data_IF_848228586552
#
_entry.id   IF_848228586552
#
_cell.length_a   1.000
_cell.length_b   1.000
_cell.length_c   1.000
_cell.angle_alpha   90.00
_cell.angle_beta   90.00
_cell.angle_gamma   90.00
#
_symmetry.space_group_name_H-M   'P 1'
#
loop_
_entity.id
_entity.type
_entity.pdbx_description
1 polymer ?
#
# COMPACT_ATOMS: atom_id res chain seq x y z
N UNK A 1 11.36 19.14 -5.06
CA UNK A 1 11.74 18.30 -4.05
C UNK A 1 11.85 16.32 -5.03
N UNK A 2 12.26 16.07 -4.95
CA UNK A 2 12.49 14.66 -5.44
C UNK A 2 11.85 14.08 -4.89
N UNK A 3 10.84 13.30 -5.56
CA UNK A 3 9.51 12.09 -5.10
C UNK A 3 9.45 10.99 -6.09
N UNK A 4 9.26 9.84 -4.94
CA UNK A 4 9.42 8.15 -5.51
C UNK A 4 8.00 7.89 -5.53
N UNK A 5 7.16 7.54 -6.34
CA UNK A 5 5.42 6.88 -6.13
C UNK A 5 6.35 5.75 -6.54
N UNK A 6 5.95 4.15 -5.44
CA UNK A 6 5.77 2.81 -5.60
C UNK A 6 4.35 2.46 -5.20
N UNK A 7 4.32 1.25 -6.65
CA UNK A 7 3.45 0.72 -6.83
C UNK A 7 1.85 1.80 -7.54
N UNK A 8 1.07 0.88 -8.16
CA UNK A 8 -0.23 1.66 -8.95
C UNK A 8 -1.48 0.98 -8.67
N UNK A 9 -2.62 1.42 -8.35
CA UNK A 9 -3.71 1.70 -8.26
C UNK A 9 -5.09 2.26 -9.17
N UNK A 10 -5.36 1.79 -9.88
CA UNK A 10 -6.49 2.32 -10.19
C UNK A 10 -6.00 4.20 -10.70
N UNK A 11 -4.81 3.86 -11.07
CA UNK A 11 -4.17 5.12 -12.02
C UNK A 11 -4.12 6.25 -10.99
N UNK A 12 -4.21 6.16 -9.46
CA UNK A 12 -3.77 6.89 -8.49
C UNK A 12 -2.12 7.57 -8.46
N UNK A 13 -1.03 7.03 -8.27
CA UNK A 13 -0.18 7.36 -8.44
C UNK A 13 0.83 8.24 -9.91
N UNK A 14 0.03 7.60 -10.99
CA UNK A 14 0.33 8.08 -11.84
C UNK A 14 -0.18 9.93 -12.12
N UNK A 15 -1.54 9.93 -11.81
CA UNK A 15 -2.34 11.08 -11.54
C UNK A 15 -2.39 11.85 -10.76
N UNK A 16 -1.38 11.63 -9.86
CA UNK A 16 -0.79 12.17 -8.61
C UNK A 16 0.54 12.79 -9.05
N UNK A 17 1.81 11.83 -9.95
CA UNK A 17 2.62 12.21 -10.18
C UNK A 17 2.51 13.39 -11.22
N UNK A 18 1.37 13.62 -12.20
CA UNK A 18 1.40 14.60 -13.22
C UNK A 18 1.08 15.93 -12.24
N UNK A 19 0.19 15.96 -10.91
CA UNK A 19 0.05 17.25 -10.88
C UNK A 19 1.25 17.69 -9.64
N UNK A 20 2.30 16.73 -9.17
CA UNK A 20 3.20 16.98 -8.68
C UNK A 20 4.33 17.64 -9.35
N UNK A 21 4.46 17.26 -10.78
CA UNK A 21 5.21 17.45 -11.95
C UNK A 21 4.81 18.89 -12.28
N UNK A 22 3.36 19.04 -12.43
CA UNK A 22 2.89 20.53 -12.68
C UNK A 22 3.03 21.52 -11.91
N UNK A 23 3.27 21.25 -10.63
CA UNK A 23 3.84 22.10 -9.24
C UNK A 23 5.88 22.34 -9.27
N UNK A 24 6.18 21.86 -10.57
CA UNK A 24 7.31 21.85 -10.24
C UNK A 24 8.26 20.70 -9.36
N UNK A 25 7.84 19.55 -8.87
CA UNK A 25 8.75 18.70 -8.32
C UNK A 25 8.95 17.59 -9.53
N UNK A 26 10.55 16.60 -9.09
CA UNK A 26 10.75 15.95 -9.55
C UNK A 26 10.33 14.40 -8.94
N UNK A 27 9.58 13.86 -10.42
CA UNK A 27 8.65 12.54 -9.65
C UNK A 27 8.84 11.44 -10.51
N UNK A 28 9.33 10.48 -9.52
CA UNK A 28 9.14 9.16 -10.54
C UNK A 28 8.27 8.26 -9.98
N UNK A 29 7.42 7.00 -11.01
CA UNK A 29 6.88 6.35 -10.86
C UNK A 29 7.23 5.00 -11.33
N UNK A 30 6.90 4.23 -10.16
CA UNK A 30 7.97 2.72 -10.17
C UNK A 30 6.57 1.56 -9.79
N UNK A 31 6.28 1.09 -11.03
CA UNK A 31 5.21 0.28 -10.68
C UNK A 31 5.11 -0.86 -11.91
N UNK A 32 3.96 -1.97 -11.42
CA UNK A 32 3.45 -2.90 -12.18
C UNK A 32 2.51 -2.50 -13.47
N UNK A 33 1.79 -1.24 -12.89
CA UNK A 33 1.08 -0.46 -13.90
C UNK A 33 -0.66 -1.02 -13.60
N UNK A 34 -0.98 -1.73 -12.49
CA UNK A 34 -1.78 -2.47 -11.99
C UNK A 34 -2.39 -3.70 -13.27
N UNK A 35 -1.70 -3.91 -13.30
CA UNK A 35 -1.50 -5.74 -13.49
C UNK A 35 -2.07 -5.45 -15.09
N UNK A 36 -3.27 -5.63 -16.22
CA UNK A 36 -3.68 -5.66 -17.37
C UNK A 36 -3.84 -4.45 -17.46
N UNK A 37 -4.35 -3.74 -16.89
CA UNK A 37 -4.83 -2.16 -17.02
C UNK A 37 -3.23 -1.43 -17.76
N UNK A 38 -2.08 -1.76 -17.31
CA UNK A 38 -0.89 -1.34 -17.63
C UNK A 38 -1.19 0.27 -18.03
N UNK A 39 -1.48 0.80 -17.03
CA UNK A 39 -1.09 2.32 -16.45
C UNK A 39 0.21 2.75 -16.58
N UNK A 40 0.30 4.36 -17.40
CA UNK A 40 1.79 4.52 -17.29
C UNK A 40 3.00 4.61 -16.16
N UNK A 41 3.76 4.40 -16.51
CA UNK A 41 5.29 4.34 -15.51
C UNK A 41 6.78 4.64 -15.83
N UNK A 42 7.61 5.31 -14.66
CA UNK A 42 8.84 5.70 -15.33
C UNK A 42 9.61 4.47 -14.89
N UNK A 43 9.86 3.65 -14.15
CA UNK A 43 10.60 2.51 -14.18
C UNK A 43 9.34 1.79 -14.41
N UNK A 44 9.59 0.58 -15.11
CA UNK A 44 8.70 -0.36 -15.18
C UNK A 44 9.01 -1.74 -14.22
N UNK A 45 8.19 -2.32 -13.72
CA UNK A 45 8.10 -3.30 -12.53
C UNK A 45 7.22 -4.47 -12.39
N UNK A 46 6.70 -4.37 -13.80
CA UNK A 46 5.66 -5.34 -14.23
C UNK A 46 6.18 -6.82 -14.08
N UNK A 47 5.44 -7.76 -13.36
CA UNK A 47 5.68 -9.16 -13.22
C UNK A 47 4.86 -10.02 -13.36
N UNK A 48 5.59 -11.57 -14.13
CA UNK A 48 4.62 -12.47 -14.95
C UNK A 48 4.66 -13.60 -14.14
N UNK A 49 3.38 -13.87 -13.99
CA UNK A 49 3.75 -15.35 -12.75
C UNK A 49 4.27 -16.91 -13.69
N UNK A 50 5.34 -16.69 -14.04
CA UNK A 50 6.26 -17.33 -14.71
C UNK A 50 7.47 -17.45 -14.12
N UNK A 51 8.68 -18.80 -14.71
CA UNK A 51 9.80 -18.46 -14.04
C UNK A 51 10.72 -17.85 -15.07
N UNK A 52 10.64 -17.81 -16.14
CA UNK A 52 11.24 -16.35 -16.87
C UNK A 52 11.07 -15.09 -16.40
N UNK A 53 9.65 -15.14 -15.69
CA UNK A 53 8.50 -13.52 -15.67
C UNK A 53 9.25 -13.00 -14.44
N UNK A 54 9.59 -14.34 -13.43
CA UNK A 54 10.29 -14.18 -12.02
C UNK A 54 11.80 -13.80 -12.61
N UNK A 55 12.71 -14.39 -12.84
CA UNK A 55 14.10 -14.27 -13.58
C UNK A 55 14.19 -12.70 -13.97
N UNK A 56 13.15 -12.21 -15.23
CA UNK A 56 13.27 -10.99 -16.01
C UNK A 56 12.67 -9.68 -14.47
N UNK A 57 11.65 -10.04 -13.66
CA UNK A 57 11.43 -9.11 -12.47
C UNK A 57 12.49 -9.18 -11.81
N UNK A 58 13.44 -9.83 -11.06
CA UNK A 58 14.56 -9.73 -10.05
C UNK A 58 15.84 -8.97 -10.97
N UNK A 59 16.43 -9.02 -12.01
CA UNK A 59 16.64 -8.59 -12.93
C UNK A 59 16.45 -6.87 -13.13
N UNK A 60 15.26 -6.72 -13.21
CA UNK A 60 14.38 -5.29 -13.87
C UNK A 60 14.93 -4.46 -12.10
N UNK A 61 14.42 -5.38 -10.96
CA UNK A 61 14.41 -4.82 -9.64
C UNK A 61 15.76 -3.99 -9.21
N UNK A 62 16.85 -5.32 -9.45
CA UNK A 62 17.96 -5.05 -9.01
C UNK A 62 18.73 -3.52 -9.86
N UNK A 63 18.27 -3.77 -11.04
CA UNK A 63 19.16 -2.32 -12.37
C UNK A 63 17.81 -0.74 -11.43
N UNK A 64 16.65 -1.44 -10.83
CA UNK A 64 15.79 -0.05 -11.07
C UNK A 64 16.60 0.56 -9.08
N UNK A 65 16.55 -0.91 -8.24
CA UNK A 65 17.07 -0.08 -7.00
C UNK A 65 17.79 0.86 -6.74
N UNK A 66 19.20 1.01 -7.44
CA UNK A 66 20.41 1.71 -7.25
C UNK A 66 19.80 3.32 -7.70
N UNK A 67 18.37 3.61 -8.50
CA UNK A 67 17.75 5.14 -9.35
C UNK A 67 16.55 5.05 -8.07
N UNK A 68 16.65 4.00 -7.17
CA UNK A 68 15.26 4.24 -6.43
C UNK A 68 15.86 4.96 -4.69
N UNK A 69 17.31 5.82 -5.06
CA UNK A 69 18.17 6.06 -3.69
C UNK A 69 17.98 8.21 -3.91
N UNK A 70 17.90 8.55 -2.81
CA UNK A 70 18.44 10.33 -2.69
C UNK A 70 16.80 10.71 -3.23
N UNK A 71 15.59 10.23 -2.93
CA UNK A 71 14.29 10.69 -3.04
C UNK A 71 14.39 11.37 -1.40
N UNK A 72 13.25 12.70 -1.39
CA UNK A 72 13.00 13.50 -0.37
C UNK A 72 11.83 12.53 0.25
N UNK A 73 11.28 12.07 -0.96
CA UNK A 73 9.63 11.32 -0.11
C UNK A 73 9.98 10.03 -0.99
N UNK A 74 9.32 8.87 -0.04
CA UNK A 74 9.12 8.40 -1.07
C UNK A 74 7.52 7.57 -0.52
N UNK A 75 6.48 7.83 -1.38
CA UNK A 75 5.29 6.59 -1.08
C UNK A 75 4.89 5.52 -1.48
N UNK A 76 4.59 4.86 -0.43
CA UNK A 76 4.27 3.29 -1.09
C UNK A 76 2.91 3.18 -1.25
N UNK A 77 2.13 2.22 -2.33
CA UNK A 77 0.75 2.39 -2.55
C UNK A 77 0.07 1.73 -1.35
N UNK A 78 0.53 0.88 -0.76
CA UNK A 78 -0.06 -0.05 -0.05
C UNK A 78 0.93 -1.10 0.45
N UNK A 79 1.12 -1.70 1.80
CA UNK A 79 2.17 -2.44 1.97
C UNK A 79 2.41 -3.50 1.41
N UNK A 80 1.70 -4.23 0.48
CA UNK A 80 1.96 -4.61 -1.16
C UNK A 80 2.24 -4.01 -1.86
N UNK A 81 3.65 -3.04 -2.25
CA UNK A 81 3.47 -2.50 -3.24
C UNK A 81 4.13 -2.35 -4.50
N UNK A 82 4.13 -4.04 -4.56
CA UNK A 82 4.69 -4.22 -5.96
C UNK A 82 3.35 -5.65 -6.33
N UNK A 83 3.58 -6.39 -7.39
CA UNK A 83 2.89 -7.29 -8.00
C UNK A 83 3.83 -8.58 -7.73
N UNK A 84 3.99 -8.65 -6.23
CA UNK A 84 4.83 -9.72 -5.95
C UNK A 84 4.18 -10.46 -4.40
N UNK A 85 4.99 -11.98 -4.01
CA UNK A 85 4.51 -12.19 -2.36
C UNK A 85 4.76 -11.36 -2.03
N UNK A 86 4.56 -11.33 -0.67
CA UNK A 86 4.44 -10.17 0.83
C UNK A 86 5.80 -10.40 1.15
N UNK A 87 6.50 -11.33 0.53
CA UNK A 87 8.08 -11.87 1.62
C UNK A 87 8.94 -10.26 0.53
N UNK A 88 8.95 -10.43 0.25
CA UNK A 88 9.85 -9.75 -1.06
C UNK A 88 9.79 -7.98 -0.45
N UNK A 89 8.74 -7.41 -0.16
CA UNK A 89 8.68 -6.13 0.41
C UNK A 89 9.18 -5.99 0.88
N UNK A 90 9.56 -6.64 2.63
CA UNK A 90 10.15 -6.19 3.31
C UNK A 90 11.96 -6.02 3.18
N UNK A 91 12.20 -6.33 2.35
CA UNK A 91 13.90 -6.14 1.91
C UNK A 91 13.78 -4.73 1.12
N UNK A 92 12.81 -4.48 0.14
CA UNK A 92 13.01 -3.36 -0.88
C UNK A 92 12.16 -2.34 0.35
N UNK A 93 11.66 -2.48 1.45
CA UNK A 93 11.37 -1.95 2.32
C UNK A 93 12.17 -0.85 2.88
N UNK A 94 13.05 -1.92 3.42
CA UNK A 94 14.17 -1.56 4.32
C UNK A 94 15.70 -0.86 3.41
N UNK A 95 15.70 -1.26 2.57
CA UNK A 95 16.39 -0.32 1.13
C UNK A 95 15.84 0.92 0.93
N UNK A 96 14.73 1.05 0.59
CA UNK A 96 14.48 2.36 0.31
C UNK A 96 13.99 3.26 1.62
N UNK A 97 14.13 2.70 2.72
CA UNK A 97 14.20 3.79 4.51
C UNK A 97 15.50 3.80 4.35
N UNK A 98 15.99 2.72 4.28
CA UNK A 98 17.63 3.08 4.41
C UNK A 98 18.34 4.09 3.51
N UNK A 99 17.91 4.54 1.95
CA UNK A 99 18.92 5.41 1.19
C UNK A 99 17.65 6.42 0.62
N UNK A 100 16.76 6.52 1.25
CA UNK A 100 15.78 7.87 1.17
C UNK A 100 15.35 8.76 2.40
N UNK A 101 15.10 9.74 2.36
CA UNK A 101 14.73 10.78 3.74
C UNK A 101 13.19 10.33 4.32
N UNK A 102 12.11 10.56 3.71
CA UNK A 102 11.13 9.79 4.32
C UNK A 102 10.44 8.62 3.77
N UNK A 103 9.71 8.03 4.46
CA UNK A 103 8.63 6.81 3.65
C UNK A 103 7.25 7.16 4.34
N UNK A 104 6.38 7.67 2.84
CA UNK A 104 4.90 7.96 3.48
C UNK A 104 4.18 6.58 2.78
N UNK A 105 3.33 5.94 3.89
CA UNK A 105 2.37 4.97 3.23
C UNK A 105 0.91 5.10 2.71
N UNK A 106 0.63 4.93 1.58
CA UNK A 106 -0.60 5.05 0.90
C UNK A 106 -1.60 3.85 2.04
N UNK A 107 -2.62 3.86 2.02
CA UNK A 107 -3.80 2.66 2.52
C UNK A 107 -4.79 2.61 1.24
N UNK A 108 -4.24 2.88 0.00
CA UNK A 108 -5.08 2.22 -1.24
C UNK A 108 -5.65 1.08 -1.39
N UNK A 109 -6.55 1.02 -1.72
CA UNK A 109 -6.99 -0.58 -2.06
C UNK A 109 -7.55 -1.59 -0.63
N UNK A 110 -7.28 -2.87 -0.97
CA UNK A 110 -7.26 -3.96 -0.06
C UNK A 110 -6.06 -3.84 0.57
N UNK A 111 -6.07 -4.19 2.13
CA UNK A 111 -5.15 -4.35 3.06
C UNK A 111 -5.41 -5.16 4.06
N UNK A 112 -4.78 -5.70 5.17
CA UNK A 112 -5.05 -6.41 6.11
C UNK A 112 -6.00 -5.57 6.80
N UNK A 113 -5.70 -4.14 7.22
CA UNK A 113 -6.71 -3.70 8.21
C UNK A 113 -7.93 -2.97 8.02
N UNK A 114 -8.20 -3.36 6.20
CA UNK A 114 -9.46 -3.08 6.01
C UNK A 114 -10.20 -4.57 5.97
N UNK A 115 -9.56 -5.85 5.74
CA UNK A 115 -10.25 -6.90 5.93
C UNK A 115 -10.45 -6.83 6.96
N UNK A 116 -9.52 -6.78 8.08
CA UNK A 116 -10.06 -6.70 9.40
C UNK A 116 -11.25 -6.14 9.86
N UNK A 117 -10.78 -4.93 9.88
CA UNK A 117 -12.49 -4.11 10.35
C UNK A 117 -13.75 -4.62 9.32
N UNK A 118 -13.59 -4.98 8.30
CA UNK A 118 -14.99 -5.06 7.54
C UNK A 118 -15.63 -6.45 8.39
N UNK A 119 -14.88 -7.52 8.23
CA UNK A 119 -15.26 -8.52 8.98
C UNK A 119 -15.38 -8.60 10.58
N UNK A 120 -14.48 -8.04 11.49
CA UNK A 120 -14.96 -8.00 12.77
C UNK A 120 -15.71 -6.96 13.49
N UNK A 121 -15.71 -5.33 12.69
CA UNK A 121 -16.90 -4.07 13.15
C UNK A 121 -17.86 -4.31 11.85
N UNK A 122 -17.92 -4.61 11.17
CA UNK A 122 -18.84 -4.11 10.06
C UNK A 122 -19.06 -2.70 9.74
N UNK A 123 -18.29 -1.43 9.99
CA UNK A 123 -18.90 -0.26 9.98
C UNK A 123 -19.57 0.15 8.66
N UNK A 124 -19.99 -1.04 7.58
CA UNK A 124 -20.76 -0.40 6.68
C UNK A 124 -21.54 -1.48 6.74
N UNK A 125 -22.92 -1.05 5.73
CA UNK A 125 -23.86 -1.75 5.90
C UNK A 125 -24.01 -2.83 4.71
N UNK A 126 -22.89 -2.37 3.98
CA UNK A 126 -22.71 -3.16 2.70
C UNK A 126 -21.03 -2.95 2.55
N UNK A 127 -20.50 -4.19 1.99
CA UNK A 127 -18.91 -4.20 2.09
C UNK A 127 -18.44 -5.55 0.98
N UNK A 128 -17.64 -5.88 0.64
CA UNK A 128 -16.82 -6.81 0.13
C UNK A 128 -16.47 -8.09 0.97
N UNK A 129 -17.06 -8.04 2.66
CA UNK A 129 -17.52 -8.62 3.33
C UNK A 129 -18.60 -8.62 4.29
N UNK A 130 -19.92 -7.84 3.99
CA UNK A 130 -20.75 -7.89 4.47
C UNK A 130 -22.26 -7.37 3.60
N UNK A 131 -23.40 -8.45 3.91
CA UNK A 131 -24.54 -7.48 3.51
C UNK A 131 -25.33 -7.48 4.52
N UNK A 132 -25.82 -5.92 4.94
CA UNK A 132 -26.20 -5.53 6.02
C UNK A 132 -25.44 -6.32 7.13
N UNK A 133 -26.11 -7.55 8.42
CA UNK A 133 -25.63 -8.13 9.31
C UNK A 133 -24.76 -9.30 9.29
N UNK A 134 -25.15 -9.94 7.83
CA UNK A 134 -24.86 -11.04 7.59
C UNK A 134 -23.22 -11.34 6.57
N UNK A 135 -22.33 -11.74 7.36
CA UNK A 135 -21.02 -12.21 6.84
C UNK A 135 -20.99 -12.71 5.51
N UNK A 136 -20.35 -12.54 4.28
CA UNK A 136 -20.29 -12.73 3.35
C UNK A 136 -18.83 -14.13 3.10
N UNK A 137 -19.86 -15.00 3.35
CA UNK A 137 -18.92 -16.47 3.27
C UNK A 137 -18.54 -16.73 1.58
N UNK A 138 -18.77 -16.18 0.53
CA UNK A 138 -18.68 -16.49 -1.00
C UNK A 138 -16.90 -15.97 -0.76
N UNK A 139 -16.79 -17.24 -2.13
CA UNK A 139 -15.49 -17.57 -2.68
C UNK A 139 -14.67 -16.09 -3.00
N UNK A 140 -15.16 -15.02 -3.23
CA UNK A 140 -14.58 -13.55 -3.47
C UNK A 140 -14.11 -13.27 -1.87
N UNK A 141 -15.41 -13.14 -1.37
CA UNK A 141 -14.85 -12.79 0.44
C UNK A 141 -13.65 -13.83 0.96
N UNK A 142 -13.95 -14.85 0.88
CA UNK A 142 -12.81 -15.71 1.79
C UNK A 142 -11.44 -15.66 0.75
N UNK A 143 -11.36 -15.76 -0.58
CA UNK A 143 -9.99 -15.24 -1.21
C UNK A 143 -9.48 -13.94 -0.74
N UNK A 144 -9.95 -12.87 -0.38
CA UNK A 144 -9.26 -11.57 0.47
C UNK A 144 -8.60 -11.88 1.63
N UNK A 145 -9.57 -12.95 2.65
CA UNK A 145 -9.59 -13.18 3.96
C UNK A 145 -8.11 -14.37 3.70
N UNK A 146 -8.03 -15.44 3.24
CA UNK A 146 -6.84 -15.78 2.90
C UNK A 146 -5.74 -14.84 2.25
N UNK A 147 -5.51 -14.43 1.71
CA UNK A 147 -4.35 -13.22 1.24
C UNK A 147 -4.49 -12.30 2.28
N UNK A 148 -5.35 -11.91 3.40
CA UNK A 148 -4.40 -10.73 4.29
C UNK A 148 -4.56 -11.14 6.03
N UNK A 149 -5.21 -12.03 6.18
CA UNK A 149 -5.19 -12.55 7.32
C UNK A 149 -4.88 -13.86 7.63
N UNK A 150 -3.96 -13.78 8.88
CA UNK A 150 -3.47 -14.80 9.50
C UNK A 150 -1.47 -15.35 8.18
N UNK A 151 -1.13 -14.15 7.70
CA UNK A 151 -0.42 -14.46 6.31
C UNK A 151 0.96 -13.66 6.69
N UNK A 152 1.75 -13.73 5.71
CA UNK A 152 2.86 -12.94 5.72
C UNK A 152 2.21 -11.46 4.97
N UNK A 153 1.53 -10.98 4.41
CA UNK A 153 0.84 -9.73 3.94
C UNK A 153 0.31 -8.98 5.38
N UNK A 154 -0.37 -9.87 6.34
CA UNK A 154 -0.66 -8.91 7.94
C UNK A 154 0.43 -8.36 8.44
N UNK A 155 1.48 -9.60 8.62
CA UNK A 155 3.45 -9.25 9.36
C UNK A 155 3.32 -8.26 8.41
N UNK A 156 3.43 -8.39 7.06
CA UNK A 156 3.97 -6.65 6.74
C UNK A 156 3.40 -5.85 7.14
N UNK A 157 1.71 -5.82 7.01
CA UNK A 157 1.16 -4.28 7.14
C UNK A 157 1.48 -4.45 8.93
N UNK A 158 1.13 -5.17 9.39
CA UNK A 158 1.82 -4.79 11.02
C UNK A 158 3.12 -3.86 11.12
N UNK A 159 4.00 -4.07 10.55
CA UNK A 159 5.61 -4.13 10.80
C UNK A 159 5.55 -2.59 10.40
N UNK A 160 4.84 -2.39 9.19
CA UNK A 160 5.17 -0.79 8.38
C UNK A 160 4.29 -0.18 9.36
N UNK A 161 3.08 -0.37 9.85
CA UNK A 161 2.05 0.54 10.34
C UNK A 161 3.14 0.61 11.80
N UNK A 162 3.78 -0.13 12.39
CA UNK A 162 4.94 -0.10 13.71
C UNK A 162 6.07 0.69 13.58
N UNK A 163 6.27 0.96 12.11
CA UNK A 163 7.81 1.76 11.93
C UNK A 163 7.53 3.43 12.31
N UNK A 164 7.82 3.90 13.06
CA UNK A 164 8.30 5.27 13.88
C UNK A 164 8.39 5.85 12.75
N UNK A 165 9.04 5.80 11.37
CA UNK A 165 9.77 6.81 10.45
C UNK A 165 8.58 6.99 9.43
N UNK A 166 7.37 5.63 9.38
CA UNK A 166 6.97 5.58 8.30
C UNK A 166 5.83 6.65 8.22
N UNK A 167 5.08 7.63 7.33
CA UNK A 167 3.94 8.69 7.47
C UNK A 167 2.93 7.67 6.93
N UNK A 168 1.87 7.83 7.90
CA UNK A 168 0.71 6.82 6.95
C UNK A 168 -0.27 7.81 6.38
N UNK A 169 -0.51 7.81 5.14
CA UNK A 169 -1.45 8.90 4.42
C UNK A 169 -2.80 8.75 4.18
N UNK A 170 -3.56 8.89 4.47
CA UNK A 170 -5.32 8.66 4.43
C UNK A 170 -5.77 7.66 5.34
N UNK A 171 -4.97 7.60 6.44
CA UNK A 171 -5.75 6.40 7.63
C UNK A 171 -6.72 7.28 8.27
N UNK A 172 -6.77 8.94 8.33
CA UNK A 172 -7.40 10.07 9.01
C UNK A 172 -9.26 9.78 8.14
N UNK A 173 -9.16 9.40 6.87
CA UNK A 173 -9.80 8.90 6.24
C UNK A 173 -10.85 8.00 6.17
N UNK A 174 -9.89 6.85 6.09
CA UNK A 174 -9.79 5.47 6.93
C UNK A 174 -10.76 5.11 8.27
N UNK A 175 -9.75 5.79 9.08
CA UNK A 175 -10.73 6.26 10.68
C UNK A 175 -12.11 6.97 10.61
N UNK A 176 -12.43 7.91 10.28
CA UNK A 176 -13.52 8.51 10.00
C UNK A 176 -14.88 7.43 9.27
N UNK A 177 -14.25 6.54 8.51
CA UNK A 177 -15.32 5.85 7.88
C UNK A 177 -15.44 4.26 8.61
N UNK A 178 -14.07 4.53 9.34
CA UNK A 178 -14.13 2.72 9.47
C UNK A 178 -14.24 2.98 11.18
N UNK A 179 -13.92 3.73 12.29
CA UNK A 179 -13.73 3.83 13.10
C UNK A 179 -12.16 4.03 13.51
N UNK A 180 -11.40 3.95 12.73
CA UNK A 180 -9.95 3.15 13.27
C UNK A 180 -9.40 4.20 14.12
N UNK A 181 -8.75 3.64 15.10
CA UNK A 181 -7.42 4.84 15.97
C UNK A 181 -6.61 4.94 15.33
N UNK A 182 -6.07 5.98 14.60
CA UNK A 182 -4.81 6.54 14.30
C UNK A 182 -3.59 6.18 14.87
N UNK A 183 -2.62 5.72 14.64
CA UNK A 183 -0.99 5.41 15.05
C UNK A 183 -0.42 7.31 14.60
N UNK A 184 -0.51 8.06 15.38
CA UNK A 184 0.13 9.44 15.38
C UNK A 184 1.89 9.19 15.63
N UNK A 185 2.48 9.66 15.06
CA UNK A 185 4.30 10.02 15.08
C UNK A 185 4.38 9.80 16.57
N UNK A 186 3.61 10.31 17.40
CA UNK A 186 3.55 10.16 19.17
C UNK A 186 3.70 8.78 19.92
N UNK A 187 3.79 8.17 18.96
CA UNK A 187 3.44 6.50 19.36
C UNK A 187 2.08 6.31 20.52
N UNK A 188 1.08 7.45 20.59
CA UNK A 188 0.08 7.32 21.44
C UNK A 188 -1.17 7.04 20.60
N UNK A 189 -2.01 5.94 21.06
CA UNK A 189 -3.33 5.90 20.59
C UNK A 189 -4.13 7.05 20.97
N UNK A 190 -5.03 7.25 19.84
CA UNK A 190 -6.17 8.29 20.20
C UNK A 190 -7.51 7.51 19.61
N UNK A 191 -8.21 7.54 20.70
CA UNK A 191 -9.78 7.02 20.52
C UNK A 191 -10.58 7.74 19.38
N UNK A 192 -11.20 6.70 18.54
CA UNK A 192 -12.45 6.51 17.94
C UNK A 192 -12.70 7.75 17.72
N UNK A 193 -13.24 8.79 17.03
CA UNK A 193 -14.06 10.43 16.96
C UNK A 193 -15.69 9.94 17.39
N UNK A 194 -15.71 8.52 16.76
CA UNK A 194 -17.23 8.16 17.05
C UNK A 194 -17.72 7.75 18.14
N UNK A 195 -17.37 8.22 19.65
CA UNK A 195 -17.69 7.81 21.10
C UNK A 195 -18.79 9.62 21.33
N UNK A 196 -19.59 9.80 20.27
CA UNK A 196 -20.76 10.60 20.59
C UNK A 196 -21.80 11.34 19.79
N UNK A 197 -22.77 10.35 19.59
CA UNK A 197 -23.97 10.16 19.25
C UNK A 197 -24.87 9.46 19.17
#
# INVERSE_FOLDING_TARGET
MRILLIGEYSNVHWTLAQGLRMLGHEVTVASGGDSWKGYPRDVDLAHVLTLKGHVSFAWRLLRALPKMRGYDIVQLINPVFLELSPWPHRFIFDYLRRYNKNIVLGAFGMDHYWVKVNRELRPMRYSDFNIGDVVRTDKVAQTDVDIWIGTEAERLCERLAKDKEVQIDDLNKLAYYTGWTILRKSGSLTKPLLSNG
#
